data_IF_307803008517
#
_entry.id   IF_307803008517
#
_cell.length_a   1.000
_cell.length_b   1.000
_cell.length_c   1.000
_cell.angle_alpha   90.00
_cell.angle_beta   90.00
_cell.angle_gamma   90.00
#
_symmetry.space_group_name_H-M   'P 1'
#
loop_
_entity.id
_entity.type
_entity.pdbx_description
1 polymer ?
#
# COMPACT_ATOMS: atom_id res chain seq x y z
N UNK A 1 -5.08 0.13 1.24
CA UNK A 1 -5.94 -0.86 2.32
C UNK A 1 -7.73 -0.39 2.61
N UNK A 2 -8.67 -1.32 2.64
CA UNK A 2 -9.56 -1.25 3.06
C UNK A 2 -9.75 -0.32 4.50
N UNK A 3 -8.98 -1.02 5.24
CA UNK A 3 -8.43 -1.10 6.89
C UNK A 3 -7.96 0.29 7.00
N UNK A 4 -7.08 0.88 6.55
CA UNK A 4 -6.32 1.97 6.54
C UNK A 4 -7.34 2.97 5.61
N UNK A 5 -8.24 3.12 5.13
CA UNK A 5 -9.04 3.29 4.64
C UNK A 5 -9.36 5.56 5.92
N UNK A 6 -9.98 5.54 6.47
CA UNK A 6 -10.06 6.53 7.70
C UNK A 6 -8.65 7.36 7.72
N UNK A 7 -7.61 6.47 8.22
CA UNK A 7 -6.42 6.75 8.43
C UNK A 7 -5.74 7.56 7.18
N UNK A 8 -5.97 7.35 5.71
CA UNK A 8 -5.56 7.56 4.52
C UNK A 8 -6.60 9.11 4.75
N UNK A 9 -7.66 8.98 4.79
CA UNK A 9 -8.80 10.41 4.59
C UNK A 9 -8.04 11.60 5.42
N UNK A 10 -7.18 11.00 6.52
CA UNK A 10 -6.65 11.97 7.59
C UNK A 10 -5.56 12.41 6.91
N UNK A 11 -4.81 11.14 6.45
CA UNK A 11 -3.63 11.64 6.14
C UNK A 11 -3.52 12.53 4.76
N UNK A 12 -4.53 12.57 3.85
CA UNK A 12 -4.79 13.35 3.07
C UNK A 12 -5.54 14.38 2.99
N UNK A 13 -6.06 14.85 4.25
CA UNK A 13 -6.06 16.17 4.65
C UNK A 13 -5.46 17.00 4.99
N UNK A 14 -4.30 16.30 5.59
CA UNK A 14 -3.21 16.56 6.38
C UNK A 14 -2.48 17.38 4.92
N UNK A 15 -2.30 16.64 3.96
CA UNK A 15 -1.65 17.09 3.06
C UNK A 15 -2.08 18.26 2.27
N UNK A 16 -3.54 18.21 1.97
CA UNK A 16 -4.18 19.50 1.10
C UNK A 16 -4.38 20.77 2.44
N UNK A 17 -3.87 20.74 3.78
CA UNK A 17 -3.60 21.78 4.40
C UNK A 17 -2.25 22.13 3.86
N UNK A 18 -1.11 21.50 4.07
CA UNK A 18 -0.07 21.76 3.96
C UNK A 18 0.89 22.25 2.29
N UNK A 19 -0.74 21.92 1.40
CA UNK A 19 -0.24 22.08 -0.24
C UNK A 19 -0.93 23.57 -0.28
N UNK A 20 -2.03 23.95 0.30
CA UNK A 20 -2.79 25.13 0.68
C UNK A 20 -2.03 26.04 1.40
N UNK A 21 -1.35 25.87 2.36
CA UNK A 21 -0.22 26.44 3.14
C UNK A 21 0.83 27.24 2.13
N UNK A 22 1.52 26.14 1.40
CA UNK A 22 2.57 25.86 0.84
C UNK A 22 2.39 26.75 -0.71
N UNK A 23 0.67 27.39 -1.23
CA UNK A 23 0.40 27.96 -2.17
C UNK A 23 0.18 26.93 -3.44
N UNK A 24 0.44 26.15 -2.95
CA UNK A 24 0.39 24.58 -3.77
C UNK A 24 -1.20 24.39 -4.50
N UNK A 25 -2.04 23.93 -5.31
CA UNK A 25 -3.10 23.12 -5.09
C UNK A 25 -3.43 21.93 -4.68
N UNK A 26 -4.19 21.63 -3.87
CA UNK A 26 -4.40 20.53 -3.50
C UNK A 26 -4.84 19.44 -4.14
N UNK A 27 -5.00 19.93 -5.49
CA UNK A 27 -5.68 18.67 -6.25
C UNK A 27 -4.70 18.19 -6.77
N UNK A 28 -3.39 18.16 -6.73
CA UNK A 28 -2.59 17.25 -6.92
C UNK A 28 -1.91 15.96 -6.22
N UNK A 29 -3.05 15.88 -5.21
CA UNK A 29 -3.07 14.42 -4.23
C UNK A 29 -4.64 14.37 -4.08
N UNK A 30 -4.81 12.71 -4.54
CA UNK A 30 -6.39 12.64 -4.34
C UNK A 30 -6.19 11.00 -4.18
N UNK A 31 -7.54 11.17 -2.98
CA UNK A 31 -7.70 9.95 -2.42
C UNK A 31 -8.73 9.40 -3.06
N UNK A 32 -8.84 8.12 -4.10
CA UNK A 32 -9.93 7.21 -4.43
C UNK A 32 -10.89 6.75 -3.82
N UNK A 33 -12.17 6.60 -3.88
CA UNK A 33 -12.85 6.07 -3.40
C UNK A 33 -12.38 4.75 -2.67
N UNK A 34 -13.09 4.34 -1.22
CA UNK A 34 -13.06 2.91 -1.06
C UNK A 34 -13.87 1.69 -1.94
N UNK A 35 -13.34 0.65 -2.08
CA UNK A 35 -13.38 -0.24 -3.38
C UNK A 35 -12.94 -0.70 -4.15
N UNK A 36 -12.48 -2.16 -4.78
CA UNK A 36 -12.17 -2.65 -5.61
C UNK A 36 -12.64 -2.60 -7.07
N UNK A 37 -13.99 -1.99 -7.26
CA UNK A 37 -14.49 -2.00 -8.57
C UNK A 37 -14.05 -0.57 -9.33
N UNK A 38 -13.31 0.55 -8.69
CA UNK A 38 -12.78 1.41 -9.46
C UNK A 38 -11.19 1.27 -9.78
N UNK A 39 -10.72 -0.27 -9.43
CA UNK A 39 -9.20 -0.53 -9.32
C UNK A 39 -8.84 -0.80 -11.14
N UNK A 40 -9.77 -1.34 -11.52
CA UNK A 40 -9.82 -1.88 -12.96
C UNK A 40 -9.51 -0.71 -13.93
N UNK A 41 -10.95 0.29 -13.76
CA UNK A 41 -10.53 1.57 -14.35
C UNK A 41 -9.22 2.50 -14.07
N UNK A 42 -9.05 2.73 -13.13
CA UNK A 42 -7.26 3.08 -12.70
C UNK A 42 -6.47 2.74 -13.44
N UNK A 43 -6.34 1.15 -13.60
CA UNK A 43 -5.03 0.77 -14.23
C UNK A 43 -5.44 0.55 -16.00
N UNK A 44 -6.38 0.88 -16.18
CA UNK A 44 -6.66 1.44 -17.73
C UNK A 44 -6.69 2.82 -18.24
N UNK A 45 -6.50 3.86 -17.45
CA UNK A 45 -6.41 5.23 -17.42
C UNK A 45 -5.34 5.62 -18.52
N UNK A 46 -4.54 5.38 -19.20
CA UNK A 46 -3.86 5.34 -19.37
C UNK A 46 -3.49 6.48 -20.14
N UNK A 47 -3.94 7.22 -20.31
CA UNK A 47 -4.61 8.97 -20.93
C UNK A 47 -4.11 9.83 -19.69
N UNK A 48 -4.60 9.16 -18.40
CA UNK A 48 -4.72 10.25 -17.55
C UNK A 48 -3.63 9.86 -16.33
N UNK A 49 -2.76 8.39 -16.34
CA UNK A 49 -2.11 8.20 -15.43
C UNK A 49 -0.69 7.49 -16.09
N UNK A 50 0.45 8.32 -15.23
CA UNK A 50 2.02 7.38 -16.34
C UNK A 50 2.23 6.70 -15.23
N UNK A 51 1.72 6.21 -14.14
CA UNK A 51 2.49 4.96 -13.65
C UNK A 51 1.86 4.08 -12.51
N UNK A 52 1.64 3.20 -12.01
CA UNK A 52 1.39 2.58 -10.62
C UNK A 52 2.48 1.79 -9.62
N UNK A 53 2.03 1.96 -8.51
CA UNK A 53 3.08 1.51 -7.89
C UNK A 53 2.10 0.60 -6.80
N UNK A 54 1.93 -0.56 -6.77
CA UNK A 54 0.93 -1.72 -6.27
C UNK A 54 2.03 -1.64 -4.75
N UNK A 55 1.28 -1.76 -3.62
CA UNK A 55 1.66 -2.10 -2.26
C UNK A 55 0.13 -2.91 -2.10
N UNK A 56 0.40 -4.29 -1.19
CA UNK A 56 -0.26 -5.09 -0.60
C UNK A 56 -0.13 -6.62 -0.89
N UNK A 57 -1.04 -7.34 -1.21
CA UNK A 57 -0.81 -8.89 -0.74
C UNK A 57 -0.24 -9.12 -2.59
N UNK A 58 -0.13 -10.27 -2.66
CA UNK A 58 0.97 -11.03 -3.58
C UNK A 58 -0.41 -11.14 -4.62
N UNK A 59 -1.84 -11.39 -4.19
CA UNK A 59 -2.72 -11.19 -4.54
C UNK A 59 -3.10 -10.02 -5.95
N UNK A 60 -2.95 -8.77 -5.00
CA UNK A 60 -3.15 -7.66 -5.62
C UNK A 60 -1.87 -7.16 -6.39
N UNK A 61 -0.80 -7.43 -6.23
CA UNK A 61 0.21 -7.03 -7.04
C UNK A 61 0.28 -7.54 -8.60
N UNK A 62 -0.63 -9.15 -8.41
CA UNK A 62 -0.60 -10.05 -9.70
C UNK A 62 -1.72 -9.58 -10.19
N UNK A 63 -2.90 -9.03 -10.05
CA UNK A 63 -3.96 -8.85 -10.57
C UNK A 63 -3.69 -7.48 -11.24
N UNK A 64 -2.79 -6.11 -10.41
CA UNK A 64 -2.38 -4.63 -11.06
C UNK A 64 -1.54 -5.09 -12.18
N UNK A 65 -0.58 -6.19 -12.34
CA UNK A 65 0.18 -6.83 -13.45
C UNK A 65 -0.39 -6.98 -14.80
N UNK A 66 -0.93 -8.00 -14.14
CA UNK A 66 -2.03 -8.62 -15.57
C UNK A 66 -3.00 -7.99 -16.21
N UNK A 67 -3.48 -6.40 -15.43
CA UNK A 67 -4.52 -5.76 -15.81
C UNK A 67 -4.19 -4.53 -15.85
N UNK A 68 -3.35 -3.96 -15.45
CA UNK A 68 -2.61 -2.65 -15.87
C UNK A 68 -2.25 -2.43 -17.46
N UNK A 69 -2.68 -1.11 -18.22
CA UNK A 69 -2.20 -0.61 -19.30
C UNK A 69 -1.04 0.05 -19.03
N UNK A 70 -0.94 0.78 -17.93
CA UNK A 70 0.28 1.85 -17.59
C UNK A 70 1.44 0.95 -16.91
N UNK A 71 2.62 1.52 -16.95
CA UNK A 71 3.62 0.94 -16.12
C UNK A 71 3.18 0.96 -14.87
N UNK A 72 3.84 0.17 -14.50
CA UNK A 72 4.16 -0.56 -13.34
C UNK A 72 5.42 -0.95 -12.20
N UNK A 73 5.59 -0.28 -11.33
CA UNK A 73 6.79 -0.77 -10.55
C UNK A 73 6.19 -1.39 -9.22
N UNK A 74 6.60 -2.71 -9.35
CA UNK A 74 6.37 -3.69 -8.49
C UNK A 74 7.77 -4.25 -7.42
N UNK A 75 7.54 -4.08 -6.25
CA UNK A 75 8.40 -5.22 -5.42
C UNK A 75 8.00 -6.49 -5.39
N UNK A 76 8.99 -7.28 -5.46
CA UNK A 76 8.77 -8.77 -5.29
C UNK A 76 8.25 -9.28 -4.34
N UNK A 77 7.91 -10.41 -3.50
CA UNK A 77 8.04 -10.96 -2.49
C UNK A 77 9.12 -10.64 -1.66
N UNK A 78 9.08 -9.86 -0.47
CA UNK A 78 9.99 -10.05 0.74
C UNK A 78 9.93 -11.32 1.16
N UNK A 79 11.36 -11.70 1.41
CA UNK A 79 12.04 -12.98 2.30
C UNK A 79 12.12 -12.40 3.83
N UNK A 80 10.89 -12.58 4.37
CA UNK A 80 11.32 -11.73 5.82
C UNK A 80 12.12 -13.32 6.98
N UNK A 81 13.19 -12.75 7.48
CA UNK A 81 13.87 -14.11 8.61
C UNK A 81 14.27 -13.43 9.95
N UNK A 82 13.19 -13.92 10.46
CA UNK A 82 13.20 -13.42 12.00
C UNK A 82 14.85 -14.58 12.74
N UNK A 83 15.78 -13.84 13.12
CA UNK A 83 16.80 -14.33 13.86
C UNK A 83 16.82 -14.26 15.27
N UNK A 84 17.12 -15.81 15.91
CA UNK A 84 16.77 -15.66 17.45
C UNK A 84 18.19 -16.70 17.64
N UNK A 85 18.24 -15.62 18.76
CA UNK A 85 19.76 -15.59 19.35
C UNK A 85 19.58 -16.72 20.68
N UNK A 86 20.78 -17.29 20.59
CA UNK A 86 21.05 -18.17 22.09
C UNK A 86 20.16 -17.48 23.46
N UNK A 87 20.35 -16.43 24.11
CA UNK A 87 20.02 -15.27 24.81
C UNK A 87 19.02 -14.98 24.54
N UNK A 88 17.57 -15.37 23.81
CA UNK A 88 16.33 -14.40 23.77
C UNK A 88 15.64 -15.26 24.49
N UNK A 89 14.64 -15.24 24.73
CA UNK A 89 13.49 -15.64 25.34
C UNK A 89 12.67 -16.39 24.40
N UNK A 90 12.63 -17.36 24.49
CA UNK A 90 11.72 -18.42 23.66
C UNK A 90 10.73 -17.87 23.11
N UNK A 91 9.99 -17.95 24.32
CA UNK A 91 8.41 -17.62 24.41
C UNK A 91 7.97 -16.76 24.05
N UNK A 92 8.78 -15.47 24.20
CA UNK A 92 8.63 -14.26 23.78
C UNK A 92 9.10 -14.23 21.75
N UNK A 93 9.88 -14.78 21.51
CA UNK A 93 10.53 -15.17 19.84
C UNK A 93 9.37 -15.55 19.31
N UNK A 94 9.13 -17.12 19.55
CA UNK A 94 7.32 -17.80 19.19
C UNK A 94 6.28 -16.73 18.93
N UNK A 95 6.07 -16.50 19.89
CA UNK A 95 5.00 -15.05 20.26
C UNK A 95 4.67 -13.99 19.20
N UNK A 96 6.18 -13.56 18.59
CA UNK A 96 6.52 -12.68 17.64
C UNK A 96 6.32 -12.68 15.98
N UNK A 97 6.98 -14.27 16.33
CA UNK A 97 7.24 -14.92 14.67
C UNK A 97 5.47 -15.50 14.46
N UNK A 98 4.81 -15.60 15.24
CA UNK A 98 3.90 -16.09 15.12
C UNK A 98 3.03 -14.97 14.67
N UNK A 99 3.12 -14.02 15.31
CA UNK A 99 1.94 -12.37 14.58
C UNK A 99 2.67 -11.99 13.60
N UNK A 100 4.07 -12.33 13.24
CA UNK A 100 4.75 -11.70 12.25
C UNK A 100 3.94 -12.55 10.95
N UNK A 101 3.79 -13.90 10.91
CA UNK A 101 2.96 -14.87 9.98
C UNK A 101 1.49 -14.34 10.37
N UNK A 102 0.58 -14.16 11.26
CA UNK A 102 -0.56 -13.72 11.11
C UNK A 102 -0.71 -12.24 10.49
N UNK A 103 -0.35 -11.54 10.91
CA UNK A 103 -0.38 -10.55 10.29
C UNK A 103 0.40 -9.73 8.96
N UNK A 104 0.72 -11.08 8.34
CA UNK A 104 0.74 -11.06 6.44
C UNK A 104 -0.11 -10.48 5.80
N UNK A 105 0.12 -9.51 4.82
CA UNK A 105 -0.58 -8.95 3.64
C UNK A 105 -1.59 -10.36 3.04
#
# INVERSE_FOLDING_TARGET
SSDAHDTNRVAVRLMHEALLESGISPDCVFLAPPGREYLPLILQANDFIDLAIPRGSKGLIDFVRDHARIPVIETGAGIVHTYVDKSADLDLAQLRAGLERSGGP
#
